data_IF_714986725262
#
_entry.id   IF_714986725262
#
_cell.length_a   1.000
_cell.length_b   1.000
_cell.length_c   1.000
_cell.angle_alpha   90.00
_cell.angle_beta   90.00
_cell.angle_gamma   90.00
#
_symmetry.space_group_name_H-M   'P 1'
#
loop_
_entity.id
_entity.type
_entity.pdbx_description
1 polymer ?
#
# COMPACT_ATOMS: atom_id res chain seq x y z
N UNK A 1 -16.87 2.12 -12.81
CA UNK A 1 -16.11 2.08 -11.91
C UNK A 1 -15.63 3.61 -12.72
N UNK A 2 -16.07 4.55 -11.93
CA UNK A 2 -16.21 5.81 -12.70
C UNK A 2 -15.51 7.02 -12.31
N UNK A 3 -13.98 6.75 -11.96
CA UNK A 3 -13.09 7.47 -11.44
C UNK A 3 -12.19 7.55 -12.64
N UNK A 4 -12.04 8.97 -13.04
CA UNK A 4 -10.83 9.62 -14.05
C UNK A 4 -9.49 9.86 -13.79
N UNK A 5 -9.69 10.04 -12.63
CA UNK A 5 -8.02 10.30 -11.43
C UNK A 5 -7.58 9.23 -10.73
N UNK A 6 -6.60 9.48 -10.26
CA UNK A 6 -5.69 8.24 -8.98
C UNK A 6 -6.29 8.49 -8.10
N UNK A 7 -6.95 7.25 -7.38
CA UNK A 7 -7.55 7.27 -5.97
C UNK A 7 -6.34 7.30 -4.95
N UNK A 8 -6.27 8.42 -3.98
CA UNK A 8 -5.26 7.87 -3.10
C UNK A 8 -6.25 7.93 -1.33
N UNK A 9 -4.81 7.26 -0.56
CA UNK A 9 -5.03 7.34 0.96
C UNK A 9 -5.48 8.58 1.28
N UNK A 10 -6.83 8.51 1.83
CA UNK A 10 -7.22 9.63 2.60
C UNK A 10 -8.09 9.88 3.62
N UNK A 11 -8.82 10.79 3.99
CA UNK A 11 -9.95 11.15 4.54
C UNK A 11 -11.20 11.60 3.69
N UNK A 12 -11.56 11.94 2.56
CA UNK A 12 -12.36 12.52 1.90
C UNK A 12 -13.04 11.38 1.45
N UNK A 13 -14.10 11.64 1.18
CA UNK A 13 -15.21 10.67 -0.04
C UNK A 13 -14.79 10.33 -1.17
N UNK A 14 -13.87 11.09 -1.45
CA UNK A 14 -13.06 10.75 -3.10
C UNK A 14 -11.84 9.64 -2.57
N UNK A 15 -11.30 9.64 -1.40
CA UNK A 15 -10.45 9.11 -0.98
C UNK A 15 -10.66 7.90 -0.78
N UNK A 16 -9.42 6.62 -0.01
CA UNK A 16 -9.67 5.38 0.10
C UNK A 16 -9.23 4.96 1.33
N UNK A 17 -9.32 4.10 1.93
CA UNK A 17 -8.57 3.67 3.33
C UNK A 17 -8.33 1.81 3.28
N UNK A 18 -7.23 1.53 3.89
CA UNK A 18 -7.29 -0.08 4.01
C UNK A 18 -7.07 -0.21 5.30
N UNK A 19 -8.26 -0.87 6.17
CA UNK A 19 -8.13 -0.95 7.57
C UNK A 19 -9.23 -2.21 8.49
N UNK A 20 -8.38 -2.86 9.44
CA UNK A 20 -9.03 -3.63 9.84
C UNK A 20 -9.30 -3.59 11.02
N UNK A 21 -10.14 -3.45 12.08
CA UNK A 21 -10.19 -3.14 13.24
C UNK A 21 -10.55 -4.60 14.32
N UNK A 22 -9.60 -5.45 15.21
CA UNK A 22 -9.38 -6.64 15.43
C UNK A 22 -10.03 -6.35 16.89
N UNK A 23 -10.55 -7.43 16.79
CA UNK A 23 -10.96 -7.45 18.82
C UNK A 23 -9.97 -8.60 19.13
N UNK A 24 -9.43 -8.62 20.33
CA UNK A 24 -8.77 -9.42 20.62
C UNK A 24 -8.10 -9.23 22.11
N UNK A 25 -7.72 -10.32 23.11
CA UNK A 25 -7.33 -10.54 24.30
C UNK A 25 -6.07 -11.55 24.28
N UNK A 26 -5.28 -11.12 25.40
CA UNK A 26 -4.94 -9.63 26.41
C UNK A 26 -5.24 -8.69 25.93
N UNK A 27 -5.27 -7.84 26.18
CA UNK A 27 -5.16 -5.83 26.61
C UNK A 27 -3.70 -5.79 26.36
N UNK A 28 -3.45 -5.47 25.58
CA UNK A 28 -2.09 -4.98 24.80
C UNK A 28 -1.65 -2.99 24.41
N UNK A 29 -0.43 -2.60 24.69
CA UNK A 29 -0.42 -1.30 24.55
C UNK A 29 -0.86 -0.49 23.02
N UNK A 30 -0.29 -2.00 22.27
CA UNK A 30 -0.64 -2.00 20.62
C UNK A 30 -1.78 -1.39 20.37
N UNK A 31 -2.38 -0.28 19.42
CA UNK A 31 -3.50 0.35 19.41
C UNK A 31 -3.45 0.35 17.65
N UNK A 32 -2.12 1.22 16.89
CA UNK A 32 -2.35 1.13 15.82
C UNK A 32 -1.01 0.15 14.96
N UNK A 33 -1.54 -0.75 14.37
CA UNK A 33 -0.13 -1.70 13.59
C UNK A 33 -0.50 -1.17 12.01
N UNK A 34 0.29 -0.55 11.55
CA UNK A 34 -0.03 -0.12 10.08
C UNK A 34 1.54 0.58 9.07
N UNK A 35 1.75 0.12 7.78
CA UNK A 35 2.72 0.31 6.91
C UNK A 35 2.22 1.48 6.55
N UNK A 36 3.33 1.73 5.40
CA UNK A 36 3.08 2.48 3.75
C UNK A 36 4.07 2.56 3.05
N UNK A 37 4.36 2.30 1.69
CA UNK A 37 5.62 2.86 1.09
C UNK A 37 6.85 3.89 2.09
N UNK A 38 8.07 3.38 2.21
CA UNK A 38 8.76 4.56 2.64
C UNK A 38 8.76 5.98 1.98
N UNK A 39 9.13 7.17 2.59
CA UNK A 39 9.15 8.16 2.47
C UNK A 39 9.99 8.54 0.59
N UNK A 40 11.30 7.83 0.97
CA UNK A 40 12.53 8.07 0.41
C UNK A 40 12.18 7.28 -0.89
N UNK A 41 11.72 5.95 -0.98
CA UNK A 41 11.14 5.45 -2.28
C UNK A 41 9.94 6.15 -2.87
N UNK A 42 9.13 7.05 -2.41
CA UNK A 42 7.92 7.62 -3.22
C UNK A 42 8.58 8.66 -3.64
N UNK A 43 9.23 9.65 -3.06
CA UNK A 43 10.11 10.55 -3.37
C UNK A 43 10.79 10.18 -4.72
N UNK A 44 11.53 9.43 -4.78
CA UNK A 44 12.43 8.40 -6.03
C UNK A 44 11.75 8.11 -6.93
N UNK A 45 10.42 7.79 -6.81
CA UNK A 45 9.36 7.50 -8.03
C UNK A 45 8.99 8.51 -8.35
N UNK A 46 8.77 9.95 -7.70
CA UNK A 46 8.11 10.86 -8.25
C UNK A 46 9.00 11.61 -8.97
N UNK A 47 10.59 11.69 -8.82
CA UNK A 47 11.71 12.32 -9.71
C UNK A 47 11.67 11.33 -10.58
N UNK A 48 11.51 10.16 -10.75
CA UNK A 48 12.13 9.62 -12.01
C UNK A 48 10.68 9.83 -12.69
N UNK A 49 9.24 9.43 -12.73
CA UNK A 49 8.34 10.57 -13.34
C UNK A 49 8.32 11.64 -14.16
N UNK A 50 9.21 12.83 -13.10
CA UNK A 50 9.60 13.93 -13.65
C UNK A 50 10.50 13.99 -14.39
N UNK A 51 11.76 13.33 -13.92
CA UNK A 51 12.73 13.48 -14.86
C UNK A 51 13.28 12.75 -16.30
N UNK A 52 12.08 11.31 -15.93
CA UNK A 52 12.16 10.37 -17.32
C UNK A 52 11.18 9.97 -18.61
N UNK A 53 9.89 10.16 -17.24
CA UNK A 53 8.77 9.82 -18.20
C UNK A 53 7.83 11.88 -18.18
N UNK A 54 8.42 12.98 -18.00
CA UNK A 54 8.59 14.14 -18.04
C UNK A 54 6.88 14.20 -17.44
N UNK A 55 6.31 13.62 -16.21
CA UNK A 55 5.05 13.97 -15.94
C UNK A 55 5.60 15.57 -14.65
N UNK A 56 4.23 16.21 -14.36
CA UNK A 56 4.37 17.07 -13.42
C UNK A 56 4.16 17.14 -12.24
N UNK A 57 5.23 16.09 -11.69
CA UNK A 57 5.56 16.05 -10.44
C UNK A 57 6.37 16.84 -9.77
N UNK A 58 6.25 16.62 -8.57
CA UNK A 58 7.45 17.79 -7.81
C UNK A 58 7.66 17.63 -6.41
N UNK A 59 8.83 17.75 -5.95
CA UNK A 59 8.86 17.72 -4.46
C UNK A 59 8.64 18.18 -3.67
N UNK A 60 8.33 19.41 -4.25
CA UNK A 60 7.36 20.94 -3.79
C UNK A 60 6.00 20.89 -3.32
N UNK A 61 5.14 19.25 -4.19
CA UNK A 61 4.17 19.26 -4.04
C UNK A 61 3.75 18.15 -2.89
N UNK A 62 2.24 18.48 -2.56
CA UNK A 62 2.06 17.15 -1.51
C UNK A 62 1.64 16.26 -2.72
N UNK A 63 1.91 14.97 -1.40
CA UNK A 63 2.42 13.54 -2.37
C UNK A 63 1.10 13.49 -2.91
N UNK A 64 -0.35 13.31 -2.81
CA UNK A 64 -1.83 13.27 -3.63
C UNK A 64 -1.71 14.18 -4.84
N UNK A 65 -0.71 15.11 -4.85
CA UNK A 65 -1.16 15.78 -6.00
C UNK A 65 -0.08 15.81 -7.43
N UNK A 66 0.95 14.98 -6.64
CA UNK A 66 2.22 14.35 -7.44
C UNK A 66 0.94 13.07 -7.78
N UNK A 67 0.68 12.03 -7.47
CA UNK A 67 -0.28 11.19 -8.20
C UNK A 67 -1.68 11.42 -8.54
N UNK A 68 -2.17 12.67 -8.74
CA UNK A 68 -3.31 13.32 -9.42
C UNK A 68 -2.16 13.89 -10.53
N UNK A 69 -1.46 14.53 -10.85
CA UNK A 69 -0.48 15.09 -12.01
C UNK A 69 -0.41 14.45 -12.53
N UNK A 70 0.21 13.08 -12.36
CA UNK A 70 0.67 12.03 -13.55
C UNK A 70 -0.35 11.77 -14.11
N UNK A 71 0.01 11.41 -15.62
CA UNK A 71 -0.78 10.84 -16.93
C UNK A 71 -0.76 9.58 -16.78
N UNK A 72 -1.86 8.80 -16.27
CA UNK A 72 -1.72 7.24 -16.08
C UNK A 72 -1.89 6.43 -17.63
N UNK A 73 -0.30 5.58 -17.62
CA UNK A 73 -0.87 4.74 -18.64
C UNK A 73 -0.80 3.00 -17.60
N UNK A 74 -0.71 1.93 -18.87
CA UNK A 74 -0.71 0.98 -18.23
C UNK A 74 1.31 0.23 -18.03
N UNK A 75 2.15 1.28 -18.33
CA UNK A 75 3.11 1.09 -18.01
C UNK A 75 3.59 1.41 -16.76
N UNK A 76 3.35 2.83 -16.42
CA UNK A 76 3.26 3.74 -15.06
C UNK A 76 2.65 2.95 -13.80
N UNK A 77 1.65 2.38 -14.77
CA UNK A 77 1.00 1.17 -13.32
C UNK A 77 1.59 0.58 -12.72
N UNK A 78 2.10 -0.42 -14.01
CA UNK A 78 2.90 -1.52 -13.79
C UNK A 78 3.83 -1.12 -12.49
N UNK A 79 5.33 0.07 -13.30
CA UNK A 79 6.01 0.23 -12.81
C UNK A 79 5.50 0.48 -11.19
N UNK A 80 4.51 1.47 -10.67
CA UNK A 80 4.11 1.94 -9.52
C UNK A 80 3.58 0.68 -8.91
N UNK A 81 3.17 -0.61 -9.08
CA UNK A 81 2.84 -1.96 -8.46
C UNK A 81 4.42 -2.12 -8.32
N UNK A 82 5.28 -2.42 -9.22
CA UNK A 82 6.48 -2.99 -8.97
C UNK A 82 7.32 -2.35 -7.71
N UNK A 83 6.89 -1.16 -7.85
CA UNK A 83 7.50 0.19 -6.61
C UNK A 83 7.15 -0.42 -5.22
N UNK A 84 5.40 -0.57 -5.45
CA UNK A 84 4.65 -1.27 -3.85
C UNK A 84 5.32 -2.90 -3.70
N UNK A 85 5.86 -3.72 -4.48
CA UNK A 85 6.25 -5.00 -4.27
C UNK A 85 7.52 -5.15 -3.81
N UNK A 86 8.19 -3.79 -3.97
CA UNK A 86 9.62 -3.86 -3.67
C UNK A 86 10.78 -2.90 -2.94
N UNK A 87 9.57 -1.90 -2.70
CA UNK A 87 10.16 -0.88 -1.68
C UNK A 87 10.22 -1.32 -0.40
N UNK A 88 10.98 -0.07 0.13
CA UNK A 88 10.90 -0.50 1.54
C UNK A 88 9.34 0.07 2.32
N UNK A 89 9.59 -0.28 3.26
CA UNK A 89 7.88 0.32 4.64
C UNK A 89 8.40 1.49 5.36
N UNK A 90 7.39 2.36 5.26
CA UNK A 90 7.54 3.23 6.99
C UNK A 90 5.93 2.48 7.64
N UNK A 91 7.03 2.07 8.99
CA UNK A 91 5.83 1.33 9.68
C UNK A 91 5.42 2.50 10.97
N UNK A 92 4.19 2.10 11.29
CA UNK A 92 3.60 3.19 12.33
C UNK A 92 3.37 2.22 13.11
N UNK A 93 3.93 1.92 14.46
CA UNK A 93 3.54 1.00 15.30
C UNK A 93 3.49 1.93 16.72
N UNK A 94 1.91 2.32 16.93
CA UNK A 94 1.39 3.14 17.95
C UNK A 94 1.09 2.41 19.16
N UNK A 95 1.73 2.92 20.36
CA UNK A 95 0.50 2.65 21.08
C UNK A 95 -0.62 3.72 22.03
N UNK A 96 -1.61 3.15 22.77
CA UNK A 96 -2.91 3.76 23.17
C UNK A 96 -2.51 4.96 23.85
N UNK A 97 -1.47 5.44 24.20
CA UNK A 97 -1.30 6.98 24.37
C UNK A 97 -0.83 7.89 23.01
N UNK A 98 -1.04 7.44 22.00
CA UNK A 98 -0.79 8.41 20.97
C UNK A 98 0.80 8.28 19.97
N UNK A 99 1.39 7.31 21.38
CA UNK A 99 3.23 7.45 21.39
C UNK A 99 3.32 5.80 19.99
N UNK A 100 4.69 6.34 19.67
CA UNK A 100 4.95 5.16 18.85
C UNK A 100 6.17 4.59 19.87
N UNK A 101 5.72 3.03 19.71
CA UNK A 101 6.85 2.26 20.49
C UNK A 101 8.52 2.63 20.13
N UNK A 102 9.41 2.69 21.32
CA UNK A 102 10.63 3.19 20.45
C UNK A 102 11.30 2.40 19.37
N UNK A 103 12.21 2.60 18.51
CA UNK A 103 12.59 2.26 17.59
C UNK A 103 12.84 3.20 16.01
N UNK A 104 13.50 2.44 15.24
CA UNK A 104 13.39 3.04 14.15
C UNK A 104 12.49 2.44 13.05
N UNK A 105 11.44 2.70 12.87
CA UNK A 105 10.23 2.36 11.57
C UNK A 105 10.15 2.59 10.53
N UNK A 106 11.45 3.62 10.02
CA UNK A 106 11.76 3.85 8.50
C UNK A 106 12.13 3.24 7.75
N UNK A 107 12.31 2.93 6.70
CA UNK A 107 12.58 1.66 6.06
C UNK A 107 12.78 0.29 6.11
N UNK A 108 11.77 -0.11 6.55
CA UNK A 108 11.66 -1.30 7.40
C UNK A 108 11.61 -2.76 5.73
N UNK A 109 12.28 -3.70 6.62
CA UNK A 109 11.68 -4.66 4.85
C UNK A 109 10.52 -5.26 4.85
N UNK A 110 10.18 -5.42 3.49
CA UNK A 110 9.02 -6.34 3.22
C UNK A 110 9.00 -7.62 3.73
N UNK A 111 7.60 -7.54 4.58
CA UNK A 111 7.46 -9.30 5.16
C UNK A 111 7.78 -10.42 4.16
N UNK A 112 8.08 -11.21 4.63
CA UNK A 112 8.39 -12.58 3.20
C UNK A 112 7.23 -13.09 4.09
N UNK A 113 6.48 -13.93 3.08
CA UNK A 113 5.85 -15.04 3.10
C UNK A 113 6.71 -16.51 3.21
N UNK A 114 6.53 -16.68 4.29
CA UNK A 114 7.54 -18.16 4.64
C UNK A 114 6.75 -19.40 4.29
N UNK A 115 5.39 -19.68 4.62
CA UNK A 115 4.13 -20.25 4.81
C UNK A 115 3.05 -19.91 4.18
N UNK A 116 3.12 -20.21 2.66
CA UNK A 116 1.53 -20.01 1.76
C UNK A 116 0.76 -20.85 2.90
N UNK A 117 -0.71 -20.02 2.55
CA UNK A 117 -2.00 -21.29 2.85
C UNK A 117 -1.82 -22.63 1.82
N UNK A 118 -1.97 -23.57 2.33
CA UNK A 118 -2.73 -24.61 1.33
C UNK A 118 -3.76 -23.97 0.25
N UNK A 119 -3.36 -24.56 -1.35
CA UNK A 119 -4.82 -24.04 -1.82
C UNK A 119 -6.38 -24.62 -1.40
N UNK A 120 -7.10 -24.17 -1.89
CA UNK A 120 -8.47 -23.78 -1.14
C UNK A 120 -8.65 -25.78 -1.76
N UNK A 121 -9.40 -26.62 -1.12
CA UNK A 121 -9.47 -27.75 -1.36
C UNK A 121 -10.62 -27.87 -2.97
N UNK A 122 -10.11 -28.46 -3.86
CA UNK A 122 -11.05 -28.90 -4.82
C UNK A 122 -12.33 -29.38 -4.75
N UNK A 123 -13.43 -28.93 -4.99
CA UNK A 123 -14.90 -28.89 -4.78
C UNK A 123 -14.90 -29.83 -6.55
N UNK A 124 -14.29 -30.94 -6.44
CA UNK A 124 -14.77 -31.79 -7.92
C UNK A 124 -16.48 -32.23 -7.18
N UNK A 125 -17.47 -31.56 -7.34
CA UNK A 125 -18.26 -32.22 -7.87
C UNK A 125 -18.68 -32.89 -8.87
N UNK A 126 -19.10 -34.21 -8.78
CA UNK A 126 -19.06 -35.28 -9.59
C UNK A 126 -20.38 -34.63 -10.34
N UNK A 127 -20.05 -33.95 -11.43
CA UNK A 127 -21.03 -33.95 -12.75
C UNK A 127 -20.43 -35.47 -13.26
N UNK A 128 -20.83 -36.55 -12.78
CA UNK A 128 -20.26 -37.47 -13.68
C UNK A 128 -21.40 -37.93 -14.20
N UNK A 129 -22.21 -37.28 -14.68
CA UNK A 129 -23.43 -37.19 -15.83
C UNK A 129 -23.13 -36.75 -16.94
N UNK A 130 -22.54 -37.65 -17.87
CA UNK A 130 -22.51 -37.42 -19.30
C UNK A 130 -23.85 -38.33 -19.58
N UNK A 131 -24.56 -37.68 -19.55
CA UNK A 131 -26.42 -38.02 -20.80
C UNK A 131 -26.71 -36.65 -21.53
#
# INVERSE_FOLDING_TARGET
MDRENATVGGFSISDEMCVNYIHYYPHTPLEVCKSSISDQALDTFFNYMNEWENQPTSPLNGISANYQSIEWNKMRVQLLDEVYHEAPLSMQCNMSSGDRFPGYWENAALPAILSPLPPPERNCYENGIFE
#
